data_IF_855274087743
#
_entry.id   IF_855274087743
#
_cell.length_a   1.000
_cell.length_b   1.000
_cell.length_c   1.000
_cell.angle_alpha   90.00
_cell.angle_beta   90.00
_cell.angle_gamma   90.00
#
_symmetry.space_group_name_H-M   'P 1'
#
loop_
_entity.id
_entity.type
_entity.pdbx_description
1 polymer ?
#
# COMPACT_ATOMS: atom_id res chain seq x y z
N UNK A 1 4.76 -9.36 -11.70
CA UNK A 1 3.33 -9.48 -12.17
C UNK A 1 2.46 -8.76 -10.34
N UNK A 2 1.80 -7.89 -10.56
CA UNK A 2 1.25 -7.43 -9.21
C UNK A 2 0.56 -8.51 -8.12
N UNK A 3 1.34 -8.86 -6.98
CA UNK A 3 0.95 -9.63 -6.00
C UNK A 3 -0.98 -9.69 -5.57
N UNK A 4 -1.46 -8.47 -5.51
CA UNK A 4 -2.80 -8.18 -5.12
C UNK A 4 -3.75 -8.76 -6.39
N UNK A 5 -3.37 -8.79 -7.53
CA UNK A 5 -4.23 -9.41 -8.76
C UNK A 5 -4.21 -10.86 -8.19
N UNK A 6 -3.16 -11.46 -8.31
CA UNK A 6 -2.98 -12.77 -8.27
C UNK A 6 -3.10 -13.33 -7.15
N UNK A 7 -3.52 -12.88 -5.98
CA UNK A 7 -4.11 -13.15 -4.69
C UNK A 7 -5.60 -13.03 -4.73
N UNK A 8 -5.88 -11.67 -5.31
CA UNK A 8 -7.50 -11.32 -5.93
C UNK A 8 -7.95 -12.65 -6.90
N UNK A 9 -7.14 -13.44 -7.61
CA UNK A 9 -7.88 -14.22 -8.67
C UNK A 9 -7.79 -15.76 -8.01
N UNK A 10 -6.56 -15.65 -7.21
CA UNK A 10 -6.91 -17.32 -5.65
C UNK A 10 -8.08 -17.08 -4.71
N UNK A 11 -8.25 -16.22 -4.66
CA UNK A 11 -9.83 -16.23 -3.64
C UNK A 11 -11.33 -16.44 -4.67
N UNK A 12 -10.93 -15.29 -6.00
CA UNK A 12 -11.95 -15.61 -7.08
C UNK A 12 -12.37 -17.01 -7.37
N UNK A 13 -11.40 -17.82 -6.85
CA UNK A 13 -10.88 -19.18 -8.25
C UNK A 13 -11.71 -20.22 -6.73
N UNK A 14 -11.62 -19.90 -5.57
CA UNK A 14 -12.58 -20.39 -4.02
C UNK A 14 -13.71 -20.03 -3.94
N UNK A 15 -14.48 -19.42 -4.93
CA UNK A 15 -16.05 -18.77 -5.15
C UNK A 15 -16.10 -18.03 -4.24
N UNK A 16 -14.92 -17.08 -3.95
CA UNK A 16 -15.35 -15.96 -3.25
C UNK A 16 -15.76 -14.79 -4.32
N UNK A 17 -16.93 -14.02 -3.98
CA UNK A 17 -16.77 -12.67 -4.67
C UNK A 17 -15.80 -11.77 -4.45
N UNK A 18 -15.01 -11.21 -5.75
CA UNK A 18 -13.79 -10.40 -5.66
C UNK A 18 -14.38 -9.20 -6.48
N UNK A 19 -14.09 -8.13 -5.72
CA UNK A 19 -13.79 -6.39 -6.46
C UNK A 19 -12.65 -5.93 -6.32
N UNK A 20 -11.88 -6.01 -7.43
CA UNK A 20 -10.42 -5.04 -7.75
C UNK A 20 -10.94 -3.97 -7.80
N UNK A 21 -10.06 -2.93 -6.80
CA UNK A 21 -10.55 -1.67 -6.89
C UNK A 21 -8.91 -0.69 -7.22
N UNK A 22 -9.13 0.21 -8.10
CA UNK A 22 -7.64 0.18 -8.68
C UNK A 22 -7.98 2.03 -9.80
N UNK A 23 -6.92 2.65 -9.41
CA UNK A 23 -7.14 4.13 -10.39
C UNK A 23 -6.80 3.95 -11.43
N UNK A 24 -7.74 5.15 -11.50
CA UNK A 24 -7.98 5.53 -13.88
C UNK A 24 -6.68 5.06 -14.30
N UNK A 25 -5.74 5.66 -13.23
CA UNK A 25 -4.02 6.23 -14.00
C UNK A 25 -3.58 4.47 -14.37
N UNK A 26 -4.34 3.62 -14.23
CA UNK A 26 -3.41 2.39 -14.11
C UNK A 26 -4.09 1.47 -15.49
N UNK A 27 -3.42 1.30 -16.69
CA UNK A 27 -4.02 0.85 -17.38
C UNK A 27 -4.51 -0.81 -17.26
N UNK A 28 -5.39 -1.35 -17.09
CA UNK A 28 -6.51 -2.06 -16.84
C UNK A 28 -6.08 -3.69 -17.28
N UNK A 29 -5.84 -3.64 -19.01
CA UNK A 29 -5.61 -3.94 -20.02
C UNK A 29 -5.61 -5.78 -19.43
N UNK A 30 -4.85 -5.85 -18.29
CA UNK A 30 -4.18 -7.29 -17.88
C UNK A 30 -5.41 -8.06 -16.74
N UNK A 31 -6.28 -6.93 -16.77
CA UNK A 31 -7.22 -7.38 -15.52
C UNK A 31 -8.73 -8.20 -16.44
N UNK A 32 -8.77 -7.46 -17.60
CA UNK A 32 -9.95 -7.50 -18.29
C UNK A 32 -10.07 -8.84 -18.95
N UNK A 33 -9.25 -9.95 -18.57
CA UNK A 33 -9.79 -11.20 -19.13
C UNK A 33 -10.06 -12.51 -18.18
N UNK A 34 -10.17 -11.98 -17.24
CA UNK A 34 -10.03 -13.06 -15.89
C UNK A 34 -12.22 -12.66 -15.79
N UNK A 35 -12.68 -13.73 -15.99
CA UNK A 35 -14.09 -13.38 -15.89
C UNK A 35 -14.72 -13.37 -14.66
N UNK A 36 -14.44 -13.95 -13.03
CA UNK A 36 -14.64 -14.25 -12.12
C UNK A 36 -14.11 -12.62 -11.45
N UNK A 37 -13.41 -11.73 -11.79
CA UNK A 37 -13.12 -10.93 -10.96
C UNK A 37 -14.15 -9.24 -11.60
N UNK A 38 -15.13 -8.83 -10.41
CA UNK A 38 -15.05 -7.39 -10.67
C UNK A 38 -14.22 -6.64 -10.82
N UNK A 39 -13.89 -4.86 -11.42
CA UNK A 39 -13.05 -3.89 -11.32
C UNK A 39 -13.94 -2.67 -11.35
N UNK A 40 -13.79 -2.17 -10.59
CA UNK A 40 -13.97 -0.72 -9.68
C UNK A 40 -12.53 0.33 -10.40
N UNK A 41 -13.39 1.61 -10.86
CA UNK A 41 -12.12 2.81 -10.59
C UNK A 41 -12.44 3.54 -9.54
N UNK A 42 -11.73 4.73 -9.05
CA UNK A 42 -11.26 5.60 -7.94
C UNK A 42 -10.65 6.50 -9.01
N UNK A 43 -11.35 7.85 -9.42
CA UNK A 43 -10.76 9.01 -9.73
C UNK A 43 -9.76 9.41 -8.61
N UNK A 44 -8.41 9.58 -9.42
CA UNK A 44 -7.45 10.03 -8.87
C UNK A 44 -6.98 11.66 -9.52
N UNK A 45 -6.78 12.11 -9.26
CA UNK A 45 -6.53 13.76 -9.70
C UNK A 45 -5.16 13.52 -10.14
N UNK A 46 -4.30 14.28 -11.23
CA UNK A 46 -3.08 14.08 -11.99
C UNK A 46 -2.40 15.32 -10.73
N UNK A 47 -0.44 15.04 -10.05
CA UNK A 47 -0.50 15.89 -9.51
C UNK A 47 -0.18 17.18 -10.50
N UNK A 48 -0.12 18.55 -9.82
CA UNK A 48 0.64 19.55 -10.75
C UNK A 48 1.55 19.77 -11.35
N UNK A 49 2.84 19.21 -10.31
CA UNK A 49 3.89 19.20 -10.77
C UNK A 49 4.01 17.69 -11.79
N UNK A 50 5.37 17.67 -12.68
CA UNK A 50 5.81 16.81 -13.50
C UNK A 50 6.89 16.25 -12.84
N UNK A 51 7.33 15.02 -12.96
CA UNK A 51 8.68 14.43 -12.90
C UNK A 51 9.07 13.40 -11.94
N UNK A 52 9.99 13.03 -11.08
CA UNK A 52 10.17 12.30 -10.23
C UNK A 52 10.79 12.67 -9.23
N UNK A 53 10.50 14.11 -8.80
CA UNK A 53 11.24 14.50 -7.51
C UNK A 53 10.14 14.35 -6.31
N UNK A 54 10.77 14.35 -5.32
CA UNK A 54 10.27 14.04 -3.77
C UNK A 54 9.09 14.89 -3.30
N UNK A 55 8.86 16.30 -4.23
CA UNK A 55 7.47 16.81 -3.89
C UNK A 55 6.34 16.23 -4.91
N UNK A 56 6.67 15.63 -6.02
CA UNK A 56 5.76 15.02 -6.88
C UNK A 56 5.17 14.05 -6.36
N UNK A 57 5.62 13.35 -5.82
CA UNK A 57 5.90 12.00 -5.22
C UNK A 57 5.03 12.11 -3.84
N UNK A 58 5.04 13.30 -3.47
CA UNK A 58 4.30 13.39 -1.88
C UNK A 58 3.19 14.39 -2.54
N UNK A 59 2.75 14.86 -3.36
CA UNK A 59 1.77 15.62 -4.59
C UNK A 59 0.67 13.84 -4.41
N UNK A 60 1.47 13.26 -5.46
CA UNK A 60 0.61 12.23 -5.85
C UNK A 60 0.02 11.13 -5.19
N UNK A 61 0.84 10.62 -3.70
CA UNK A 61 0.64 10.20 -2.29
C UNK A 61 -0.68 10.81 -2.16
N UNK A 62 -0.43 12.18 -1.65
CA UNK A 62 -1.75 13.04 -1.11
C UNK A 62 -3.31 13.01 -1.83
N UNK A 63 -2.98 12.97 -3.03
CA UNK A 63 -4.13 13.00 -4.37
C UNK A 63 -4.31 11.61 -4.11
N UNK A 64 -3.94 10.53 -3.93
CA UNK A 64 -4.12 9.47 -3.92
C UNK A 64 -5.13 9.26 -2.71
N UNK A 65 -4.46 9.73 -1.50
CA UNK A 65 -5.60 8.87 -0.47
C UNK A 65 -6.67 9.64 -0.32
N UNK A 66 -6.47 10.88 -1.14
CA UNK A 66 -7.58 11.93 -1.08
C UNK A 66 -8.30 11.52 -1.94
N UNK A 67 -8.13 11.09 -2.91
CA UNK A 67 -9.51 9.94 -3.82
C UNK A 67 -10.43 8.82 -3.18
N UNK A 68 -8.86 7.83 -2.53
CA UNK A 68 -9.73 6.94 -1.92
C UNK A 68 -10.30 6.91 -0.79
N UNK A 69 -9.90 7.95 -0.14
CA UNK A 69 -10.98 8.12 1.47
C UNK A 69 -12.47 9.07 0.51
N UNK A 70 -12.39 9.60 -0.35
CA UNK A 70 -13.65 10.25 -0.97
C UNK A 70 -14.38 8.90 -1.49
N UNK A 71 -13.45 8.45 -2.15
CA UNK A 71 -14.95 7.48 -3.76
C UNK A 71 -15.05 5.61 -3.04
N UNK A 72 -13.78 5.34 -2.06
CA UNK A 72 -13.73 3.97 -1.55
C UNK A 72 -15.27 3.44 -0.42
N UNK A 73 -15.48 4.67 0.11
CA UNK A 73 -16.79 4.43 0.72
C UNK A 73 -18.11 4.28 -0.42
N UNK A 74 -18.26 5.05 -0.99
CA UNK A 74 -19.62 5.33 -2.12
C UNK A 74 -19.24 3.80 -3.09
N UNK A 75 -18.62 3.18 -2.94
CA UNK A 75 -18.23 1.87 -3.72
C UNK A 75 -18.11 0.86 -2.82
N UNK A 76 -18.11 0.59 -1.57
CA UNK A 76 -18.41 -0.08 -0.62
C UNK A 76 -20.32 -0.34 -0.53
N UNK A 77 -21.04 1.26 -0.18
CA UNK A 77 -22.09 1.14 -0.25
C UNK A 77 -22.84 0.77 -1.26
N UNK A 78 -22.53 0.93 -3.09
CA UNK A 78 -22.83 0.79 -3.85
C UNK A 78 -23.08 -1.02 -3.50
N UNK A 79 -21.89 -1.56 -3.81
CA UNK A 79 -21.59 -3.03 -3.43
C UNK A 79 -22.85 -3.70 -2.79
N UNK A 80 -23.46 -2.96 -1.67
CA UNK A 80 -24.08 -3.25 -0.51
C UNK A 80 -25.92 -3.33 -0.85
N UNK A 81 -25.48 -2.04 -1.91
CA UNK A 81 -26.81 -1.75 -2.45
C UNK A 81 -27.34 -3.05 -3.52
N UNK A 82 -25.90 -3.41 -4.49
CA UNK A 82 -26.34 -4.32 -5.39
C UNK A 82 -26.07 -5.82 -4.88
N UNK A 83 -26.70 -6.01 -3.62
CA UNK A 83 -26.64 -7.36 -2.88
C UNK A 83 -25.73 -8.40 -2.77
N UNK A 84 -24.37 -7.27 -2.09
CA UNK A 84 -23.07 -8.06 -2.17
C UNK A 84 -22.33 -7.18 -1.49
N UNK A 85 -22.81 -7.19 0.10
CA UNK A 85 -22.33 -6.69 1.28
C UNK A 85 -20.58 -6.96 1.53
N UNK A 86 -19.63 -5.84 1.23
CA UNK A 86 -18.75 -6.30 1.57
C UNK A 86 -18.34 -6.22 2.86
N UNK A 87 -17.54 -8.12 3.37
CA UNK A 87 -17.07 -8.48 4.15
C UNK A 87 -15.73 -8.06 4.58
N UNK A 88 -14.89 -7.82 4.20
CA UNK A 88 -13.36 -7.71 4.21
C UNK A 88 -12.64 -6.75 3.09
N UNK A 89 -12.21 -5.68 3.57
CA UNK A 89 -10.88 -4.89 2.35
C UNK A 89 -9.86 -5.20 2.75
N UNK A 90 -9.52 -5.73 1.87
CA UNK A 90 -8.14 -6.13 1.46
C UNK A 90 -7.10 -5.27 1.01
N UNK A 91 -6.17 -4.48 1.58
CA UNK A 91 -5.19 -3.44 0.91
C UNK A 91 -3.41 -3.44 1.17
N UNK A 92 -2.98 -2.72 0.02
CA UNK A 92 -1.74 -2.89 0.40
C UNK A 92 -1.38 -2.25 1.61
N UNK A 93 -0.27 -3.20 2.79
CA UNK A 93 0.52 -2.17 3.61
C UNK A 93 0.25 -1.16 3.44
N UNK A 94 1.29 -0.73 2.86
CA UNK A 94 1.49 0.89 2.65
C UNK A 94 0.42 1.76 2.53
N UNK A 95 -0.93 1.47 2.74
CA UNK A 95 -1.74 2.42 2.50
C UNK A 95 -2.91 2.16 4.06
N UNK A 96 -2.13 2.35 4.85
CA UNK A 96 -2.63 2.27 6.54
C UNK A 96 -3.40 2.95 6.91
N UNK A 97 -3.33 4.24 6.32
CA UNK A 97 -5.08 5.10 6.57
C UNK A 97 -6.13 4.34 6.26
N UNK A 98 -6.25 3.25 5.37
CA UNK A 98 -7.98 2.63 5.33
C UNK A 98 -8.01 1.65 6.17
N UNK A 99 -7.19 1.35 7.04
CA UNK A 99 -8.09 0.60 8.58
C UNK A 99 -9.19 1.71 9.13
N UNK A 100 -8.87 3.19 9.34
CA UNK A 100 -9.52 3.89 9.79
C UNK A 100 -11.13 4.06 8.81
N UNK A 101 -10.62 4.08 7.46
CA UNK A 101 -11.89 3.55 6.43
C UNK A 101 -12.62 2.25 6.99
N UNK A 102 -12.33 1.87 7.41
CA UNK A 102 -12.81 0.16 7.47
C UNK A 102 -13.00 0.18 9.21
N UNK A 103 -12.68 0.78 10.05
CA UNK A 103 -13.35 1.02 11.58
C UNK A 103 -14.45 1.92 11.13
N UNK A 104 -14.16 2.75 10.11
CA UNK A 104 -15.77 3.84 10.29
C UNK A 104 -16.76 3.56 9.55
N UNK A 105 -16.71 2.35 8.94
CA UNK A 105 -17.72 1.32 8.22
C UNK A 105 -17.72 0.17 8.61
N UNK A 106 -17.57 -0.25 9.70
CA UNK A 106 -18.09 -1.45 10.46
C UNK A 106 -17.46 -2.98 9.55
N UNK A 107 -16.26 -2.72 8.58
CA UNK A 107 -15.47 -3.66 7.84
C UNK A 107 -14.41 -3.92 8.32
N UNK A 108 -14.09 -5.66 8.13
CA UNK A 108 -12.86 -5.82 8.49
C UNK A 108 -11.75 -5.16 7.58
N UNK A 109 -10.83 -4.98 7.94
CA UNK A 109 -9.84 -4.22 7.00
C UNK A 109 -8.67 -5.42 7.16
N UNK A 110 -7.25 -6.02 6.10
CA UNK A 110 -6.95 -6.88 6.28
C UNK A 110 -5.79 -6.49 5.53
N UNK A 111 -4.56 -5.92 5.53
CA UNK A 111 -3.28 -5.52 5.00
C UNK A 111 -2.44 -6.73 4.08
N UNK A 112 -2.48 -6.34 2.93
CA UNK A 112 -1.74 -7.60 1.83
C UNK A 112 -0.04 -6.79 2.02
N UNK A 113 0.90 -7.33 2.87
CA UNK A 113 2.23 -7.40 2.40
C UNK A 113 2.69 -7.63 1.00
N UNK A 114 2.92 -7.22 0.61
CA UNK A 114 3.80 -7.37 -0.86
C UNK A 114 5.36 -7.20 -1.18
N UNK A 115 5.94 -6.94 0.42
CA UNK A 115 7.03 -6.54 0.25
C UNK A 115 7.95 -8.28 0.49
N UNK A 116 9.15 -8.50 0.79
CA UNK A 116 9.40 -9.47 1.29
C UNK A 116 9.46 -9.32 2.96
N UNK A 117 9.33 -10.14 3.82
CA UNK A 117 9.75 -10.51 5.46
C UNK A 117 10.89 -9.75 6.11
N UNK A 118 11.89 -9.89 5.04
CA UNK A 118 12.91 -8.64 5.65
C UNK A 118 12.76 -7.68 5.67
N UNK A 119 12.33 -6.87 4.43
CA UNK A 119 12.21 -5.77 4.41
C UNK A 119 11.17 -5.12 5.81
N UNK A 120 9.98 -5.81 5.56
CA UNK A 120 9.18 -5.61 6.63
C UNK A 120 9.62 -5.82 8.68
N UNK A 121 10.57 -6.42 8.16
CA UNK A 121 11.50 -6.26 9.83
C UNK A 121 11.88 -5.16 9.89
N UNK A 122 12.70 -5.29 8.82
CA UNK A 122 13.74 -4.01 8.82
C UNK A 122 12.56 -2.54 9.07
N UNK A 123 11.36 -2.24 8.42
CA UNK A 123 10.33 -1.15 8.70
C UNK A 123 9.69 -1.55 9.92
N UNK A 124 10.16 -2.31 10.72
CA UNK A 124 8.95 -2.44 11.88
C UNK A 124 9.77 -2.21 13.08
N UNK A 125 11.69 -2.56 12.83
CA UNK A 125 12.08 -2.16 13.80
C UNK A 125 12.86 -0.57 13.61
N UNK A 126 12.74 0.37 12.49
CA UNK A 126 12.85 1.91 12.34
C UNK A 126 11.58 2.35 13.09
N UNK A 127 10.44 1.30 12.72
CA UNK A 127 8.58 2.31 13.36
C UNK A 127 9.21 1.86 14.92
N UNK A 128 9.49 1.09 15.53
CA UNK A 128 9.97 1.14 17.03
C UNK A 128 10.89 1.68 17.54
N UNK A 129 11.64 2.48 16.45
CA UNK A 129 13.14 3.02 16.85
C UNK A 129 14.11 2.17 17.65
N UNK A 130 13.71 1.00 17.20
CA UNK A 130 15.06 0.00 17.79
C UNK A 130 15.96 0.21 16.91
N UNK A 131 16.12 0.36 15.25
CA UNK A 131 17.05 0.79 14.25
C UNK A 131 16.92 2.07 14.42
N UNK A 132 17.90 3.28 14.52
CA UNK A 132 17.92 4.99 13.96
C UNK A 132 18.99 4.67 12.96
N UNK A 133 18.20 4.73 11.79
CA UNK A 133 19.56 5.17 11.01
C UNK A 133 20.39 6.56 10.97
N UNK A 134 19.41 7.74 11.29
CA UNK A 134 19.97 8.53 11.25
C UNK A 134 20.67 9.47 12.14
N UNK A 135 21.48 8.05 13.28
CA UNK A 135 22.49 8.28 13.91
C UNK A 135 23.74 7.27 13.47
N UNK A 136 23.62 6.61 12.34
CA UNK A 136 24.41 5.77 11.57
C UNK A 136 25.51 6.69 10.40
N UNK A 137 26.65 6.11 10.49
CA UNK A 137 27.29 6.54 9.55
C UNK A 137 27.00 5.82 8.52
N UNK A 138 27.79 6.55 7.34
CA UNK A 138 27.33 5.61 5.74
C UNK A 138 28.34 4.36 6.04
N UNK A 139 29.21 3.65 6.74
CA UNK A 139 29.84 3.11 6.54
C UNK A 139 29.89 1.73 7.94
N UNK A 140 28.72 2.27 8.36
CA UNK A 140 27.77 1.20 9.63
C UNK A 140 27.66 0.05 9.05
N UNK A 141 27.47 -0.70 9.64
CA UNK A 141 26.83 -1.97 9.53
C UNK A 141 25.43 -1.89 10.64
N UNK A 142 24.33 -2.99 10.00
CA UNK A 142 23.50 -2.77 11.13
C UNK A 142 23.00 -4.76 10.81
N UNK A 143 22.70 -5.21 12.85
CA UNK A 143 22.07 -6.00 12.86
C UNK A 143 20.91 -5.98 13.52
N UNK A 144 20.38 -7.41 12.81
CA UNK A 144 18.84 -6.75 13.23
C UNK A 144 18.64 -8.51 13.72
N UNK A 145 17.36 -8.77 14.24
CA UNK A 145 17.00 -10.34 14.90
C UNK A 145 16.55 -10.83 13.62
N UNK A 146 17.40 -11.93 13.25
CA UNK A 146 16.88 -13.21 12.34
C UNK A 146 17.42 -13.03 11.15
N UNK A 147 17.92 -11.60 10.70
CA UNK A 147 18.53 -10.84 9.23
C UNK A 147 20.04 -11.28 9.17
N UNK A 148 20.66 -11.38 8.42
CA UNK A 148 22.14 -11.24 8.30
C UNK A 148 22.50 -9.84 8.85
N UNK A 149 23.87 -9.51 9.01
CA UNK A 149 24.98 -8.00 9.03
C UNK A 149 24.54 -7.62 7.90
N UNK A 150 23.74 -6.56 7.58
CA UNK A 150 23.84 -5.43 6.22
C UNK A 150 24.24 -4.46 6.28
N UNK A 151 25.24 -4.08 5.40
CA UNK A 151 25.25 -2.60 5.79
C UNK A 151 24.40 -1.10 4.94
N UNK A 152 24.79 -0.33 5.34
CA UNK A 152 23.04 0.80 5.37
C UNK A 152 22.78 1.19 4.13
N UNK A 153 23.48 0.33 3.19
CA UNK A 153 23.18 0.61 1.48
C UNK A 153 22.33 -0.15 0.81
N UNK A 154 22.44 -1.70 2.38
CA UNK A 154 21.60 -2.60 1.82
C UNK A 154 20.22 -2.85 2.33
N UNK A 155 19.72 -1.76 3.38
CA UNK A 155 18.40 -0.99 3.66
C UNK A 155 17.96 -0.63 2.92
N UNK A 156 16.22 -0.94 2.66
CA UNK A 156 15.88 -0.23 1.71
C UNK A 156 16.19 1.34 1.76
N UNK A 157 15.53 1.85 0.59
CA UNK A 157 16.30 3.14 0.21
C UNK A 157 15.48 4.10 0.84
N UNK A 158 14.11 4.10 1.13
CA UNK A 158 13.13 4.44 2.35
C UNK A 158 13.87 4.70 3.24
N UNK A 159 14.54 3.62 4.34
CA UNK A 159 15.17 3.67 5.44
C UNK A 159 15.97 4.53 5.43
N UNK A 160 17.13 4.37 4.38
CA UNK A 160 19.05 5.15 4.61
C UNK A 160 18.90 6.69 4.25
N UNK A 161 17.66 6.95 3.32
CA UNK A 161 17.91 8.60 2.38
C UNK A 161 16.35 9.40 2.78
N UNK A 162 16.30 9.08 3.38
CA UNK A 162 14.87 9.67 4.11
C UNK A 162 14.24 10.91 3.66
N UNK A 163 15.42 11.81 3.25
CA UNK A 163 15.23 13.13 2.69
C UNK A 163 14.67 12.94 1.37
N UNK A 164 15.14 12.24 0.43
CA UNK A 164 14.47 11.82 -0.52
C UNK A 164 13.50 11.26 -0.77
N UNK A 165 12.43 10.52 0.00
CA UNK A 165 11.48 9.81 0.13
C UNK A 165 10.30 10.23 0.92
N UNK A 166 10.26 11.38 2.00
CA UNK A 166 9.39 11.98 3.49
C UNK A 166 8.07 11.76 3.36
N UNK A 167 7.75 11.47 2.25
CA UNK A 167 5.88 10.90 2.02
C UNK A 167 5.73 9.56 2.33
N UNK A 168 7.04 9.39 1.56
CA UNK A 168 6.68 7.41 1.41
C UNK A 168 7.37 6.99 2.82
N UNK A 169 7.99 7.80 3.29
CA UNK A 169 8.88 7.19 4.86
C UNK A 169 7.31 7.52 5.68
N UNK A 170 7.31 8.41 5.62
CA UNK A 170 5.96 9.30 6.18
C UNK A 170 4.48 7.68 6.40
N UNK A 171 4.43 7.04 5.55
CA UNK A 171 3.46 5.98 4.91
C UNK A 171 4.33 4.93 5.83
N UNK A 172 5.17 4.64 6.27
CA UNK A 172 6.07 3.05 6.93
C UNK A 172 5.34 3.69 8.03
N UNK A 173 5.51 5.14 8.64
CA UNK A 173 5.41 5.16 10.25
C UNK A 173 3.64 5.08 10.72
N UNK A 174 3.14 4.42 9.88
CA UNK A 174 1.42 3.87 10.46
C UNK A 174 1.47 1.83 9.86
N UNK A 175 2.64 1.31 10.14
CA UNK A 175 2.80 -0.10 9.87
C UNK A 175 2.31 -0.41 11.41
#
# INVERSE_FOLDING_TARGET
>A
MNPMIQFSKRLASRGLKVTVVTTTNIQTSSFAKTTCINTEHILVDEPSLKGDTPDVIDESVALYKAGVTRDLPQLIEKQKTNGFPVKVLIYDAMMSWIVDICHNLGIRGVALCSHSSAVFAIYYDVYLGTLDVDSLGELSTVKLPSLPVLKIKELPSHVYDVGAYEGVSRLLTFI
#
